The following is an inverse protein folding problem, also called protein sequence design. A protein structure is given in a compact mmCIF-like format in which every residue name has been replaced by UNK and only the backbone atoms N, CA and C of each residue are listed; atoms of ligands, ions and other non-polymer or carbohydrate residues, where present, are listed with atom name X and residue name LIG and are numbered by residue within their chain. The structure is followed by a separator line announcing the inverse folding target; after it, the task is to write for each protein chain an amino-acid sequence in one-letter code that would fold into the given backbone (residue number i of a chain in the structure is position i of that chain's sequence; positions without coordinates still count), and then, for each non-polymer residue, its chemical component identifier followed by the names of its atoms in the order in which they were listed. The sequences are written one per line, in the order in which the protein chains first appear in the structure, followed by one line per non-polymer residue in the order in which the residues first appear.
data_IF_838024232678
#
_entry.id   IF_838024232678
#
_cell.length_a   1.000
_cell.length_b   1.000
_cell.length_c   1.000
_cell.angle_alpha   90.00
_cell.angle_beta   90.00
_cell.angle_gamma   90.00
#
_symmetry.space_group_name_H-M   'P 1'
#
loop_
_entity.id
_entity.type
_entity.pdbx_description
1 polymer ?
#
# COMPACT_ATOMS: atom_id res chain seq x y z
N UNK A 1 -13.16 24.72 3.49
CA UNK A 1 -12.10 24.04 2.52
C UNK A 1 -11.59 22.55 3.17
N UNK A 2 -12.37 21.38 2.55
CA UNK A 2 -11.95 19.54 2.79
C UNK A 2 -11.25 19.64 1.70
N UNK A 3 -9.20 19.45 2.04
CA UNK A 3 -8.46 18.94 0.84
C UNK A 3 -8.93 17.55 1.21
N UNK A 4 -9.15 16.83 0.27
CA UNK A 4 -9.54 15.74 -0.11
C UNK A 4 -8.27 14.23 -0.24
N UNK A 5 -7.73 13.72 0.31
CA UNK A 5 -6.33 12.88 0.44
C UNK A 5 -7.10 12.18 -0.10
N UNK A 6 -6.55 11.62 -1.86
CA UNK A 6 -6.38 10.16 -2.35
C UNK A 6 -5.38 9.36 -2.35
N UNK A 7 -5.13 8.10 -1.34
CA UNK A 7 -4.04 7.69 -1.42
C UNK A 7 -4.11 6.80 -2.88
N UNK A 8 -2.90 6.95 -3.62
CA UNK A 8 -2.22 6.75 -4.27
C UNK A 8 -1.25 5.51 -4.58
N UNK A 9 -1.07 4.21 -4.80
CA UNK A 9 -0.01 3.09 -5.08
C UNK A 9 1.49 3.96 -5.87
N UNK A 10 2.36 3.80 -4.87
CA UNK A 10 3.89 4.00 -5.57
C UNK A 10 4.11 3.25 -6.83
N UNK A 11 3.68 1.70 -6.53
CA UNK A 11 3.97 0.70 -7.17
C UNK A 11 3.28 0.58 -8.54
N UNK A 12 1.71 0.61 -8.52
CA UNK A 12 1.18 0.05 -9.57
C UNK A 12 0.18 1.55 -10.11
N UNK A 13 0.22 2.90 -9.10
CA UNK A 13 -0.56 3.81 -9.30
C UNK A 13 -2.24 4.12 -9.46
N UNK A 14 -2.89 2.64 -8.95
CA UNK A 14 -4.25 2.71 -7.99
C UNK A 14 -4.17 3.18 -7.46
N UNK A 15 -5.55 4.11 -7.51
CA UNK A 15 -6.00 4.98 -6.25
C UNK A 15 -7.01 4.38 -5.49
N UNK A 16 -7.07 4.32 -3.87
CA UNK A 16 -8.28 4.10 -2.66
C UNK A 16 -9.56 4.45 -2.69
N UNK A 17 -9.96 3.75 -3.24
CA UNK A 17 -11.62 4.27 -2.73
C UNK A 17 -11.68 4.78 -1.76
N UNK A 18 -13.02 5.39 -1.03
CA UNK A 18 -13.57 5.51 0.36
C UNK A 18 -14.26 4.06 0.87
N UNK A 19 -14.05 3.37 -0.04
CA UNK A 19 -14.62 1.54 0.68
C UNK A 19 -13.31 1.35 0.51
N UNK A 20 -12.15 1.36 0.68
CA UNK A 20 -10.97 0.48 0.19
C UNK A 20 -10.59 0.11 -0.81
N UNK A 21 -11.26 0.29 -2.00
CA UNK A 21 -10.66 -0.76 -2.78
C UNK A 21 -10.31 -0.21 -3.86
N UNK A 22 -8.78 -0.98 -4.47
CA UNK A 22 -7.93 -0.23 -5.20
C UNK A 22 -8.64 -0.08 -6.43
N UNK A 23 -8.67 0.73 -7.54
CA UNK A 23 -8.97 0.72 -8.98
C UNK A 23 -7.86 1.75 -9.79
N UNK A 24 -7.86 0.79 -10.61
CA UNK A 24 -7.18 1.90 -11.81
C UNK A 24 -7.36 3.40 -12.27
N UNK A 25 -6.67 4.16 -12.44
CA UNK A 25 -7.26 5.68 -12.56
C UNK A 25 -7.41 5.22 -14.44
N UNK A 26 -7.99 5.71 -14.86
CA UNK A 26 -8.87 5.92 -15.75
C UNK A 26 -8.76 7.78 -16.29
N UNK A 27 -7.42 7.54 -16.86
CA UNK A 27 -7.23 9.22 -17.49
C UNK A 27 -9.36 10.15 -17.10
N UNK A 28 -8.57 10.89 -16.25
CA UNK A 28 -9.77 12.27 -15.96
C UNK A 28 -9.74 12.75 -14.57
N UNK A 29 -8.41 12.96 -14.13
CA UNK A 29 -8.43 13.67 -12.89
C UNK A 29 -7.16 14.66 -13.01
N UNK A 30 -7.12 15.26 -14.75
CA UNK A 30 -6.35 16.26 -14.76
C UNK A 30 -6.99 17.62 -14.56
N UNK A 31 -7.63 18.10 -14.85
CA UNK A 31 -8.26 19.26 -15.13
C UNK A 31 -9.31 19.66 -14.21
N UNK A 32 -9.76 19.23 -12.63
CA UNK A 32 -10.53 20.13 -12.14
C UNK A 32 -10.27 19.55 -11.02
N UNK A 33 -9.96 18.69 -10.34
CA UNK A 33 -9.89 18.01 -8.79
C UNK A 33 -8.68 18.95 -8.01
N UNK A 34 -9.40 19.32 -6.85
CA UNK A 34 -8.79 19.56 -6.00
C UNK A 34 -8.20 18.90 -4.57
N UNK A 35 -7.80 17.78 -5.26
CA UNK A 35 -7.39 16.63 -4.49
C UNK A 35 -5.56 16.35 -4.48
N UNK A 36 -5.07 16.30 -3.51
CA UNK A 36 -3.98 15.94 -2.89
C UNK A 36 -3.66 14.60 -2.81
N UNK A 37 -2.59 13.74 -3.38
CA UNK A 37 -2.21 12.80 -3.35
C UNK A 37 -1.71 12.25 -2.18
N UNK A 38 -1.73 11.14 -1.70
CA UNK A 38 -1.08 10.83 -0.55
C UNK A 38 0.16 9.13 -1.51
N UNK A 39 1.03 9.21 -0.65
CA UNK A 39 1.67 8.10 -1.02
C UNK A 39 1.54 7.04 -0.27
N UNK A 40 0.81 5.85 -1.23
CA UNK A 40 0.34 4.80 -0.20
C UNK A 40 0.91 3.36 -1.00
N UNK A 41 0.59 2.22 -0.69
CA UNK A 41 1.03 0.99 -1.10
C UNK A 41 0.05 -0.39 -1.24
N UNK A 42 -0.60 -0.30 -2.23
CA UNK A 42 -1.74 -1.35 -2.11
C UNK A 42 -0.84 -3.05 -2.09
N UNK A 43 -2.16 -3.58 -1.27
CA UNK A 43 -2.04 -5.07 -0.63
C UNK A 43 -0.56 -6.04 -1.91
N UNK A 44 -1.39 -6.01 -2.88
CA UNK A 44 -1.24 -6.82 -4.27
C UNK A 44 0.20 -6.13 -4.29
N UNK A 45 0.91 -5.20 -4.12
CA UNK A 45 2.05 -4.50 -3.97
C UNK A 45 2.89 -5.03 -3.18
N UNK A 46 2.50 -4.70 -2.19
CA UNK A 46 2.61 -5.28 -0.40
C UNK A 46 3.29 -6.29 -0.56
N UNK A 47 2.92 -7.98 -1.06
CA UNK A 47 2.80 -9.20 -1.23
C UNK A 47 3.95 -9.13 -2.37
N UNK A 48 3.52 -8.97 -3.59
CA UNK A 48 4.88 -9.22 -4.90
C UNK A 48 5.98 -8.15 -3.73
N UNK A 49 6.21 -7.27 -3.21
CA UNK A 49 7.55 -6.57 -2.95
C UNK A 49 8.19 -7.48 -1.50
N UNK A 50 7.26 -7.30 -0.62
CA UNK A 50 7.79 -8.48 0.57
C UNK A 50 7.97 -10.23 0.33
N UNK A 51 7.08 -10.51 -0.54
CA UNK A 51 7.51 -11.99 -1.12
C UNK A 51 8.83 -12.56 -1.69
N UNK A 52 8.99 -11.39 -2.61
CA UNK A 52 10.42 -11.25 -3.23
C UNK A 52 11.51 -10.93 -2.01
N UNK A 53 11.18 -9.99 -1.31
CA UNK A 53 12.29 -9.72 -0.20
C UNK A 53 12.54 -11.33 0.89
N UNK A 54 11.27 -12.00 1.08
CA UNK A 54 11.81 -13.45 1.60
C UNK A 54 12.46 -14.24 0.90
N UNK A 55 11.68 -14.29 -0.59
CA UNK A 55 12.55 -15.35 -1.40
C UNK A 55 13.94 -15.20 -1.56
N UNK A 56 14.54 -13.74 -1.62
CA UNK A 56 16.18 -13.56 -2.35
C UNK A 56 16.94 -13.58 -0.91
N UNK A 57 16.42 -13.27 0.20
CA UNK A 57 17.03 -13.52 1.72
C UNK A 57 16.62 -14.66 2.45
N UNK A 58 17.52 -15.73 1.94
CA UNK A 58 17.83 -16.65 2.42
C UNK A 58 18.43 -17.18 4.02
N UNK A 59 18.41 -15.67 4.72
CA UNK A 59 19.09 -15.41 6.12
C UNK A 59 18.14 -14.89 7.25
N UNK A 60 17.42 -15.21 7.43
CA UNK A 60 16.05 -15.61 8.05
C UNK A 60 15.76 -16.86 8.51
N UNK A 61 16.38 -17.82 8.56
CA UNK A 61 16.37 -19.20 9.11
C UNK A 61 16.26 -18.79 11.16
N UNK A 62 16.65 -17.76 11.21
CA UNK A 62 17.08 -18.30 12.66
C UNK A 62 15.73 -17.63 13.73
N UNK A 63 14.52 -17.24 13.00
CA UNK A 63 13.44 -16.52 13.60
C UNK A 63 12.63 -18.03 13.76
N UNK A 64 12.74 -19.13 13.50
CA UNK A 64 11.34 -19.92 14.02
C UNK A 64 10.83 -20.25 15.29
N UNK A 65 10.96 -19.39 15.88
CA UNK A 65 10.93 -19.32 17.57
C UNK A 65 10.25 -17.89 17.98
N UNK A 66 10.22 -17.08 17.18
CA UNK A 66 9.79 -15.86 17.77
C UNK A 66 8.31 -15.91 18.06
N UNK A 67 8.07 -15.53 19.09
CA UNK A 67 6.56 -15.70 19.76
C UNK A 67 5.66 -14.98 19.17
N UNK A 68 4.60 -15.30 18.05
CA UNK A 68 3.12 -14.52 17.58
C UNK A 68 3.15 -13.36 17.85
N UNK A 69 3.45 -12.54 18.90
CA UNK A 69 2.83 -11.76 19.62
C UNK A 69 2.78 -10.42 19.95
N UNK A 70 4.13 -9.97 18.49
CA UNK A 70 4.42 -8.33 18.25
C UNK A 70 4.12 -8.02 17.08
N UNK A 71 2.89 -7.99 16.31
CA UNK A 71 2.08 -7.04 15.52
C UNK A 71 1.58 -5.91 16.49
N UNK A 72 1.87 -4.66 16.75
CA UNK A 72 1.16 -3.49 17.05
C UNK A 72 -0.62 -3.66 15.94
N UNK A 73 -1.07 -4.39 16.65
CA UNK A 73 -2.83 -4.14 16.22
C UNK A 73 -3.00 -2.92 16.89
N UNK A 74 -2.51 -1.50 16.72
CA UNK A 74 -2.78 -0.11 17.18
C UNK A 74 -2.24 0.51 16.36
N UNK A 75 -2.98 0.67 15.61
CA UNK A 75 -3.48 2.43 14.58
C UNK A 75 -4.79 2.61 14.84
#
# INVERSE_FOLDING_TARGET
MLSRFLPICTSCKQIRDDRGYWKQIKTSIRDNSEVEFSHSICPECAKKLYLNYLKKNNRFRKFRNLPKTTLPLDI
#
